data_IF_767163057118
#
_entry.id   IF_767163057118
#
_cell.length_a   1.000
_cell.length_b   1.000
_cell.length_c   1.000
_cell.angle_alpha   90.00
_cell.angle_beta   90.00
_cell.angle_gamma   90.00
#
_symmetry.space_group_name_H-M   'P 1'
#
loop_
_entity.id
_entity.type
_entity.pdbx_description
1 polymer ?
#
# COMPACT_ATOMS: atom_id res chain seq x y z
N UNK A 1 9.27 -7.54 -6.17
CA UNK A 1 8.02 -8.10 -6.23
C UNK A 1 7.45 -7.78 -4.58
N UNK A 2 7.13 -6.31 -4.36
CA UNK A 2 6.87 -5.72 -2.92
C UNK A 2 5.43 -6.24 -2.98
N UNK A 3 5.48 -6.61 -1.72
CA UNK A 3 3.73 -7.41 -1.21
C UNK A 3 2.60 -6.62 -1.42
N UNK A 4 3.05 -5.24 -1.15
CA UNK A 4 1.57 -4.54 -1.88
C UNK A 4 1.29 -4.86 -3.45
N UNK A 5 2.28 -5.22 -4.68
CA UNK A 5 2.14 -5.00 -5.95
C UNK A 5 1.03 -6.51 -5.69
N UNK A 6 1.51 -7.49 -4.63
CA UNK A 6 1.01 -8.48 -4.94
C UNK A 6 -0.79 -8.60 -4.03
N UNK A 7 -0.80 -8.05 -3.37
CA UNK A 7 -1.89 -7.74 -2.71
C UNK A 7 -3.08 -6.80 -3.68
N UNK A 8 -2.53 -6.12 -3.89
CA UNK A 8 -3.73 -4.87 -5.13
C UNK A 8 -3.60 -5.56 -6.15
N UNK A 9 -2.90 -5.96 -6.50
CA UNK A 9 -2.60 -6.82 -8.11
C UNK A 9 -2.30 -5.64 -9.14
N UNK A 10 -1.69 -4.54 -8.59
CA UNK A 10 -0.85 -3.64 -9.50
C UNK A 10 -0.03 -3.22 -9.57
N UNK A 11 1.05 -2.53 -10.42
CA UNK A 11 2.16 -2.38 -10.67
C UNK A 11 2.99 -1.15 -9.49
N UNK A 12 3.72 -0.35 -9.90
CA UNK A 12 4.39 0.51 -8.94
C UNK A 12 4.27 1.70 -9.84
N UNK A 13 3.29 2.71 -9.84
CA UNK A 13 2.94 3.60 -11.13
C UNK A 13 2.07 3.53 -11.17
N UNK A 14 0.62 2.55 -11.49
CA UNK A 14 -0.56 2.31 -12.00
C UNK A 14 -1.46 2.22 -10.20
N UNK A 15 -2.68 2.71 -10.87
CA UNK A 15 -4.14 3.41 -10.05
C UNK A 15 -4.59 1.68 -9.83
N UNK A 16 -5.26 1.19 -9.37
CA UNK A 16 -6.29 -0.15 -8.63
C UNK A 16 -7.92 0.28 -9.90
N UNK A 17 -8.37 -1.07 -10.39
CA UNK A 17 -9.15 -0.78 -11.28
C UNK A 17 -10.44 -0.11 -10.53
N UNK A 18 -10.51 -0.26 -9.11
CA UNK A 18 -11.61 0.21 -8.86
C UNK A 18 -11.39 1.50 -7.83
N UNK A 19 -10.37 2.45 -8.87
CA UNK A 19 -10.10 3.80 -8.26
C UNK A 19 -9.91 4.57 -6.80
N UNK A 20 -9.39 2.83 -6.21
CA UNK A 20 -9.79 3.23 -4.57
C UNK A 20 -8.34 3.38 -3.96
N UNK A 21 -7.43 2.55 -4.73
CA UNK A 21 -5.81 2.66 -4.47
C UNK A 21 -5.24 3.29 -5.78
N UNK A 22 -3.84 4.06 -5.43
CA UNK A 22 -2.73 4.38 -6.57
C UNK A 22 -1.81 4.04 -5.53
N UNK A 23 -0.66 2.93 -6.60
CA UNK A 23 0.51 2.70 -5.95
C UNK A 23 1.89 3.40 -6.56
N UNK A 24 2.04 4.49 -5.81
CA UNK A 24 3.56 4.93 -6.16
C UNK A 24 4.75 5.07 -6.03
N UNK A 25 5.68 4.35 -6.09
CA UNK A 25 6.93 4.40 -5.98
C UNK A 25 8.07 5.49 -6.21
N UNK A 26 8.88 6.48 -5.03
CA UNK A 26 9.21 7.61 -4.52
C UNK A 26 10.56 6.66 -4.35
N UNK A 27 11.93 7.41 -4.83
CA UNK A 27 13.18 7.17 -4.54
C UNK A 27 13.55 7.94 -3.58
N UNK A 28 13.35 8.99 -3.21
CA UNK A 28 13.79 9.43 -1.90
C UNK A 28 12.33 10.34 -1.20
N UNK A 29 12.23 10.09 0.05
CA UNK A 29 11.32 10.61 1.02
C UNK A 29 11.29 11.74 1.67
N UNK A 30 12.85 11.27 1.64
CA UNK A 30 13.72 12.30 3.02
C UNK A 30 13.63 11.34 4.56
N UNK A 31 12.70 10.07 4.63
CA UNK A 31 12.95 9.38 5.71
C UNK A 31 13.92 8.68 5.87
N UNK A 32 15.03 8.14 5.74
CA UNK A 32 16.07 7.42 5.23
C UNK A 32 16.67 6.97 6.82
N UNK A 33 16.02 7.81 7.77
CA UNK A 33 16.30 7.05 9.30
C UNK A 33 14.69 6.17 9.47
N UNK A 34 13.65 6.06 8.69
CA UNK A 34 12.63 5.90 8.93
C UNK A 34 12.10 4.44 8.26
N UNK A 35 13.34 4.19 7.42
CA UNK A 35 12.80 2.75 6.30
C UNK A 35 12.45 1.57 6.62
N UNK A 36 11.88 0.74 6.50
CA UNK A 36 10.70 0.75 5.04
C UNK A 36 9.63 1.79 5.71
N UNK A 37 9.32 2.93 4.67
CA UNK A 37 8.45 3.54 5.23
C UNK A 37 7.00 3.82 4.01
N UNK A 38 6.17 4.09 4.19
CA UNK A 38 5.17 4.27 3.04
C UNK A 38 3.97 5.44 3.73
N UNK A 39 3.55 6.43 2.51
CA UNK A 39 2.77 7.29 2.85
C UNK A 39 1.21 6.51 2.55
N UNK A 40 0.26 7.01 3.25
CA UNK A 40 -1.23 6.63 2.78
C UNK A 40 -2.22 7.74 2.97
N UNK A 41 -2.66 8.35 2.33
CA UNK A 41 -3.18 9.47 2.41
C UNK A 41 -3.04 10.79 2.88
N UNK A 42 -1.21 10.85 2.47
CA UNK A 42 -0.40 11.88 3.34
C UNK A 42 0.14 11.85 5.09
N UNK A 43 -0.21 10.41 5.51
CA UNK A 43 0.50 10.25 6.68
C UNK A 43 1.56 9.22 6.46
N UNK A 44 2.71 9.47 6.85
CA UNK A 44 4.02 8.77 7.34
C UNK A 44 3.69 7.47 7.94
N UNK A 45 4.00 6.17 7.77
CA UNK A 45 3.79 4.94 8.17
C UNK A 45 5.19 4.62 8.18
N UNK A 46 5.95 4.63 9.05
CA UNK A 46 7.77 4.34 9.18
C UNK A 46 8.06 2.76 9.81
N UNK A 47 9.26 2.14 9.75
CA UNK A 47 9.29 0.96 10.20
C UNK A 47 8.18 0.22 9.98
N UNK A 48 7.74 0.09 8.54
CA UNK A 48 6.75 -1.01 7.81
C UNK A 48 7.09 -2.15 7.93
N UNK A 49 6.54 -3.30 8.56
CA UNK A 49 7.06 -4.73 8.14
C UNK A 49 6.01 -5.68 7.37
N UNK A 50 6.52 -6.36 6.72
CA UNK A 50 5.01 -7.09 5.89
C UNK A 50 3.84 -6.88 6.48
N UNK A 51 3.50 -7.38 7.95
CA UNK A 51 2.52 -7.89 9.06
C UNK A 51 1.64 -6.19 9.08
N UNK A 52 2.69 -4.98 9.19
CA UNK A 52 1.77 -4.07 9.75
C UNK A 52 1.33 -3.34 8.15
N UNK A 53 1.91 -3.65 6.98
CA UNK A 53 1.38 -3.27 5.96
C UNK A 53 0.34 -4.11 5.49
N UNK A 54 0.02 -5.06 5.76
CA UNK A 54 -1.14 -5.98 5.06
C UNK A 54 -2.07 -5.48 6.34
N UNK A 55 -2.13 -5.12 7.79
CA UNK A 55 -3.06 -5.18 8.46
C UNK A 55 -3.77 -3.23 8.29
N UNK A 56 -2.58 -2.63 8.15
CA UNK A 56 -2.32 -1.05 7.31
C UNK A 56 -3.59 -0.87 6.16
N UNK A 57 -3.24 -1.82 4.89
CA UNK A 57 -3.98 -2.13 4.03
C UNK A 57 -5.72 -2.69 3.92
N UNK A 58 -5.87 -3.75 4.93
CA UNK A 58 -6.91 -3.93 5.42
C UNK A 58 -7.75 -3.19 5.97
N UNK A 59 -7.35 -1.75 6.79
CA UNK A 59 -7.86 -0.61 7.53
C UNK A 59 -8.38 0.35 6.27
N UNK A 60 -7.72 0.33 5.47
CA UNK A 60 -8.04 1.38 4.68
C UNK A 60 -8.67 0.53 3.33
N UNK A 61 -8.98 -0.34 3.35
CA UNK A 61 -9.70 -1.22 2.20
C UNK A 61 -11.06 -1.41 3.15
N UNK A 62 -11.64 -1.28 4.23
CA UNK A 62 -12.67 -1.16 4.87
C UNK A 62 -13.06 -0.06 5.12
N UNK A 63 -12.04 0.99 5.31
CA UNK A 63 -12.63 2.61 5.07
C UNK A 63 -13.04 3.34 3.71
N UNK A 64 -12.41 2.37 2.44
CA UNK A 64 -12.36 3.66 1.47
C UNK A 64 -14.06 2.45 0.79
N UNK A 65 -14.23 1.88 1.49
CA UNK A 65 -15.64 1.09 1.46
C UNK A 65 -15.44 -0.12 -0.19
N UNK A 66 -14.63 -0.24 -0.76
CA UNK A 66 -13.99 -1.20 -1.86
C UNK A 66 -13.85 -2.76 -1.10
N UNK A 67 -15.07 -3.68 -1.67
CA UNK A 67 -14.56 -5.39 -0.95
C UNK A 67 -13.18 -5.64 -2.18
N UNK A 68 -12.02 -5.38 -2.14
CA UNK A 68 -10.88 -5.66 -2.31
C UNK A 68 -10.33 -6.97 -1.64
N UNK A 69 -11.22 -8.04 -2.39
CA UNK A 69 -11.04 -9.66 -2.20
C UNK A 69 -9.78 -9.64 -2.92
N UNK A 70 -8.62 -10.35 -2.40
CA UNK A 70 -6.90 -10.26 -3.20
C UNK A 70 -7.58 -12.29 -3.44
N UNK A 71 -8.94 -12.75 -3.30
CA UNK A 71 -8.60 -14.26 -3.18
C UNK A 71 -9.16 -14.45 -4.63
N UNK A 72 -7.97 -14.87 -5.92
CA UNK A 72 -8.32 -16.15 -6.35
C UNK A 72 -6.88 -16.18 -7.33
N UNK A 73 -5.71 -17.02 -6.88
CA UNK A 73 -4.86 -18.16 -7.64
C UNK A 73 -3.90 -18.18 -6.99
#
# INVERSE_FOLDING_TARGET
MSKIERRLSIEAGQTSRDLTFTLETVNCLGACALGPVVMVDGEYHGQMTQAKVDRLLDRYIEAAGGKHDPEKS
#
